data_IF_346020156861
#
_entry.id   IF_346020156861
#
_cell.length_a   1.000
_cell.length_b   1.000
_cell.length_c   1.000
_cell.angle_alpha   90.00
_cell.angle_beta   90.00
_cell.angle_gamma   90.00
#
_symmetry.space_group_name_H-M   'P 1'
#
loop_
_entity.id
_entity.type
_entity.pdbx_description
1 polymer ?
#
# COMPACT_ATOMS: atom_id res chain seq x y z
N UNK A 1 0.47 14.60 7.58
CA UNK A 1 1.58 14.17 7.87
C UNK A 1 1.93 12.60 7.03
N UNK A 2 2.00 13.38 5.70
CA UNK A 2 2.39 12.61 4.51
C UNK A 2 4.07 11.90 4.12
N UNK A 3 4.05 10.75 5.02
CA UNK A 3 5.29 10.49 4.88
C UNK A 3 5.95 9.73 3.69
N UNK A 4 6.94 10.42 2.93
CA UNK A 4 8.13 10.14 2.46
C UNK A 4 9.11 8.84 2.34
N UNK A 5 8.24 8.27 3.18
CA UNK A 5 9.16 7.18 3.52
C UNK A 5 7.87 5.77 2.86
N UNK A 6 7.37 5.60 1.74
CA UNK A 6 6.59 4.52 1.43
C UNK A 6 5.69 4.31 2.50
N UNK A 7 4.69 3.05 2.09
CA UNK A 7 3.57 2.22 2.70
C UNK A 7 4.37 1.60 3.98
N UNK A 8 4.02 1.62 5.20
CA UNK A 8 4.41 0.96 6.40
C UNK A 8 4.35 -0.39 6.27
N UNK A 9 4.37 -1.76 5.72
CA UNK A 9 3.95 -2.65 5.28
C UNK A 9 3.92 -3.30 6.77
N UNK A 10 4.44 -3.15 8.00
CA UNK A 10 4.37 -3.84 9.36
C UNK A 10 3.29 -3.45 9.72
N UNK A 11 2.95 -2.16 9.48
CA UNK A 11 1.55 -1.36 10.36
C UNK A 11 0.65 -2.40 9.31
N UNK A 12 0.70 -2.60 8.28
CA UNK A 12 -0.58 -3.27 7.62
C UNK A 12 -0.58 -5.13 7.77
N UNK A 13 0.75 -5.38 7.68
CA UNK A 13 0.63 -7.20 8.68
C UNK A 13 -0.49 -7.25 10.17
N UNK A 14 0.06 -6.12 11.26
CA UNK A 14 -0.57 -5.86 11.90
C UNK A 14 -2.18 -5.86 11.80
N UNK A 15 -2.59 -4.95 10.76
CA UNK A 15 -3.96 -4.82 10.22
C UNK A 15 -4.79 -6.48 9.98
N UNK A 16 -3.80 -6.57 9.09
CA UNK A 16 -4.13 -8.12 8.54
C UNK A 16 -4.84 -9.24 9.53
N UNK A 17 -4.05 -9.59 10.51
CA UNK A 17 -4.18 -10.13 11.40
C UNK A 17 -5.11 -9.45 12.30
N UNK A 18 -5.44 -8.26 12.29
CA UNK A 18 -6.88 -7.72 13.21
C UNK A 18 -8.11 -8.40 12.85
N UNK A 19 -8.48 -8.23 11.40
CA UNK A 19 -9.35 -8.26 10.82
C UNK A 19 -9.28 -9.34 9.88
N UNK A 20 -10.37 -10.18 9.57
CA UNK A 20 -10.80 -10.97 8.07
C UNK A 20 -11.06 -10.21 7.10
N UNK A 21 -11.61 -8.63 7.24
CA UNK A 21 -12.33 -7.74 6.22
C UNK A 21 -11.68 -7.20 4.49
N UNK A 22 -12.23 -7.56 3.67
CA UNK A 22 -11.74 -6.87 2.89
C UNK A 22 -10.70 -5.23 3.21
N UNK A 23 -9.45 -5.18 2.92
CA UNK A 23 -8.62 -3.74 2.94
C UNK A 23 -8.19 -3.72 1.92
N UNK A 24 -8.24 -1.78 1.63
CA UNK A 24 -7.69 -1.21 0.57
C UNK A 24 -7.09 -0.10 0.83
N UNK A 25 -5.69 -0.62 0.99
CA UNK A 25 -4.69 0.21 1.20
C UNK A 25 -4.97 2.00 0.37
N UNK A 26 -5.22 3.28 1.02
CA UNK A 26 -4.94 4.00 0.11
C UNK A 26 -3.90 5.13 0.52
N UNK A 27 -3.45 5.93 -0.38
CA UNK A 27 -2.04 6.92 0.23
C UNK A 27 -0.57 6.30 0.44
N UNK A 28 0.45 6.97 0.10
CA UNK A 28 2.07 6.66 0.33
C UNK A 28 2.52 5.73 -0.54
N UNK A 29 1.62 5.08 -1.46
CA UNK A 29 2.57 3.69 -2.26
C UNK A 29 3.01 4.42 -3.45
N UNK A 30 4.10 4.12 -3.45
CA UNK A 30 4.93 5.36 -4.32
C UNK A 30 5.51 4.35 -5.36
N UNK A 31 5.97 2.67 -4.92
CA UNK A 31 6.49 2.04 -6.08
C UNK A 31 5.29 0.74 -6.33
N UNK A 32 6.52 -0.25 -7.13
CA UNK A 32 5.54 -1.67 -7.66
C UNK A 32 5.63 -2.63 -6.77
N UNK A 33 6.92 -2.02 -5.90
CA UNK A 33 7.20 -3.40 -5.08
C UNK A 33 6.23 -3.49 -3.79
N UNK A 34 6.13 -2.10 -3.66
CA UNK A 34 4.64 -2.13 -2.31
C UNK A 34 3.50 -2.49 -2.70
N UNK A 35 2.99 -2.33 -4.02
CA UNK A 35 1.40 -2.77 -4.46
C UNK A 35 1.83 -4.04 -4.47
N UNK A 36 2.91 -4.65 -4.82
CA UNK A 36 3.71 -6.20 -4.50
C UNK A 36 3.53 -7.02 -3.23
N UNK A 37 3.89 -6.16 -2.12
CA UNK A 37 3.71 -6.41 -1.31
C UNK A 37 2.10 -6.64 -0.27
N UNK A 38 1.59 -5.44 -0.89
CA UNK A 38 -0.08 -5.64 -0.43
C UNK A 38 -0.12 -6.42 -0.96
N UNK A 39 -0.37 -6.68 -1.94
CA UNK A 39 -1.09 -7.87 -2.68
C UNK A 39 -0.79 -9.08 -1.91
N UNK A 40 0.32 -9.44 -1.54
CA UNK A 40 0.52 -10.68 -1.21
C UNK A 40 0.13 -10.82 0.61
N UNK A 41 -0.20 -9.93 1.04
CA UNK A 41 -1.36 -9.65 2.01
C UNK A 41 -2.40 -9.71 1.75
N UNK A 42 -2.49 -9.92 0.68
CA UNK A 42 -4.51 -10.35 0.48
C UNK A 42 -5.22 -8.78 0.36
N UNK A 43 -4.11 -7.72 0.20
CA UNK A 43 -4.91 -6.57 0.39
C UNK A 43 -5.16 -5.91 -1.07
N UNK A 44 -6.21 -4.97 -1.21
CA UNK A 44 -5.79 -3.93 -2.68
C UNK A 44 -5.22 -2.71 -2.66
N UNK A 45 -4.78 -1.73 -3.31
CA UNK A 45 -3.75 -0.75 -3.48
C UNK A 45 -4.28 0.06 -3.91
N UNK A 46 -4.79 1.04 -3.54
CA UNK A 46 -5.44 2.34 -4.13
C UNK A 46 -4.32 3.72 -4.17
N UNK A 47 -3.84 3.10 -5.63
CA UNK A 47 -2.47 4.29 -6.05
C UNK A 47 -3.13 5.48 -6.96
N UNK A 48 -2.90 6.79 -5.87
CA UNK A 48 -3.38 8.06 -6.39
C UNK A 48 -2.23 8.97 -7.13
N UNK A 49 -1.31 9.30 -6.42
CA UNK A 49 -0.26 10.53 -6.72
C UNK A 49 0.75 9.65 -7.22
N UNK A 50 1.15 8.21 -7.21
CA UNK A 50 2.10 7.55 -8.01
C UNK A 50 2.18 7.11 -9.60
N UNK A 51 0.80 7.29 -9.55
CA UNK A 51 0.14 7.37 -10.94
C UNK A 51 0.60 8.33 -11.74
N UNK A 52 0.04 9.32 -11.41
CA UNK A 52 0.63 10.94 -11.72
C UNK A 52 2.03 11.32 -11.91
N UNK A 53 3.01 10.58 -10.95
CA UNK A 53 4.33 10.80 -11.25
C UNK A 53 5.13 10.20 -12.11
N UNK A 54 4.27 9.15 -12.82
CA UNK A 54 5.13 8.19 -13.94
C UNK A 54 6.14 7.09 -13.30
N UNK A 55 5.73 7.09 -11.48
CA UNK A 55 6.62 6.18 -11.48
C UNK A 55 6.56 4.63 -11.21
N UNK A 56 4.89 4.70 -11.92
CA UNK A 56 5.05 2.73 -11.81
C UNK A 56 4.45 2.95 -13.30
N UNK A 57 5.92 2.69 -13.99
CA UNK A 57 5.84 2.46 -15.27
C UNK A 57 6.05 0.47 -15.51
#
# INVERSE_FOLDING_TARGET
EGGMRGTNLAWFHRLRRATGLPVTAAGGIHTRREVRALARLGMNAAVGMALYRGRLR
#
